data_IF_313892254367
#
_entry.id   IF_313892254367
#
_cell.length_a   1.000
_cell.length_b   1.000
_cell.length_c   1.000
_cell.angle_alpha   90.00
_cell.angle_beta   90.00
_cell.angle_gamma   90.00
#
_symmetry.space_group_name_H-M   'P 1'
#
loop_
_entity.id
_entity.type
_entity.pdbx_description
1 polymer ?
#
# COMPACT_ATOMS: atom_id res chain seq x y z
N UNK A 1 9.44 -29.22 27.33
CA UNK A 1 9.08 -28.78 26.30
C UNK A 1 8.43 -27.45 26.52
N UNK A 2 8.76 -26.77 25.61
CA UNK A 2 8.73 -25.41 25.51
C UNK A 2 7.46 -25.11 24.82
N UNK A 3 6.11 -24.52 24.99
CA UNK A 3 5.12 -23.99 24.31
C UNK A 3 5.48 -23.63 23.14
N UNK A 4 5.17 -24.75 22.11
CA UNK A 4 5.26 -23.90 20.78
C UNK A 4 3.45 -22.97 20.40
N UNK A 5 4.41 -21.94 20.72
CA UNK A 5 3.49 -20.79 20.55
C UNK A 5 3.01 -20.44 19.23
N UNK A 6 2.27 -21.03 19.15
CA UNK A 6 1.48 -21.44 17.31
C UNK A 6 1.07 -19.81 17.15
N UNK A 7 2.10 -19.10 16.00
CA UNK A 7 1.15 -17.96 15.39
C UNK A 7 0.03 -18.06 14.56
N UNK A 8 -0.77 -17.75 15.73
CA UNK A 8 -2.52 -18.17 14.86
C UNK A 8 -2.33 -17.13 13.74
N UNK A 9 -2.26 -17.60 12.14
CA UNK A 9 -2.25 -17.10 11.00
C UNK A 9 -3.93 -16.58 10.80
N UNK A 10 -4.29 -15.03 10.44
CA UNK A 10 -5.79 -15.35 10.54
C UNK A 10 -5.99 -15.47 8.97
N UNK A 11 -6.29 -16.54 8.45
CA UNK A 11 -6.78 -16.84 7.20
C UNK A 11 -7.70 -15.88 6.58
N UNK A 12 -8.85 -15.38 7.45
CA UNK A 12 -9.83 -14.21 6.40
C UNK A 12 -8.95 -13.20 6.44
N UNK A 13 -8.19 -12.38 6.70
CA UNK A 13 -7.29 -11.60 6.50
C UNK A 13 -6.37 -11.83 5.22
N UNK A 14 -5.67 -13.15 5.32
CA UNK A 14 -4.86 -13.53 4.18
C UNK A 14 -5.92 -13.58 2.85
N UNK A 15 -6.84 -13.80 2.84
CA UNK A 15 -8.18 -14.39 1.72
C UNK A 15 -8.42 -13.03 1.69
N UNK A 16 -8.64 -11.99 2.19
CA UNK A 16 -9.21 -10.61 2.08
C UNK A 16 -7.81 -9.90 1.51
N UNK A 17 -6.86 -10.03 1.87
CA UNK A 17 -5.48 -9.41 0.94
C UNK A 17 -5.48 -9.93 -0.52
N UNK A 18 -5.40 -11.53 -0.50
CA UNK A 18 -5.80 -12.21 -2.07
C UNK A 18 -6.70 -11.41 -2.93
N UNK A 19 -7.82 -11.54 -2.42
CA UNK A 19 -9.16 -11.50 -3.40
C UNK A 19 -8.56 -9.78 -3.96
N UNK A 20 -8.50 -9.14 -3.21
CA UNK A 20 -7.91 -7.48 -3.79
C UNK A 20 -7.29 -7.77 -4.75
N UNK A 21 -5.59 -8.24 -4.38
CA UNK A 21 -4.58 -8.63 -5.51
C UNK A 21 -5.26 -9.15 -6.54
N UNK A 22 -5.64 -9.85 -6.55
CA UNK A 22 -6.81 -10.70 -8.21
C UNK A 22 -7.65 -9.53 -8.57
N UNK A 23 -8.32 -8.92 -7.69
CA UNK A 23 -8.86 -7.97 -8.17
C UNK A 23 -8.20 -6.80 -9.25
N UNK A 24 -7.13 -6.69 -8.22
CA UNK A 24 -6.58 -5.19 -8.80
C UNK A 24 -5.82 -5.88 -9.79
N UNK A 25 -5.53 -7.33 -10.37
CA UNK A 25 -5.10 -7.28 -11.61
C UNK A 25 -6.00 -7.45 -12.57
N UNK A 26 -7.48 -7.92 -12.43
CA UNK A 26 -8.36 -7.88 -13.39
C UNK A 26 -8.49 -6.95 -13.50
N UNK A 27 -8.82 -5.70 -13.05
CA UNK A 27 -8.96 -3.97 -13.16
C UNK A 27 -7.67 -3.49 -14.39
N UNK A 28 -6.70 -3.90 -13.77
CA UNK A 28 -5.03 -3.47 -14.59
C UNK A 28 -4.70 -4.18 -15.83
N UNK A 29 -5.43 -5.41 -15.94
CA UNK A 29 -5.53 -6.04 -17.36
C UNK A 29 -6.99 -6.21 -18.00
N UNK A 30 -8.13 -4.78 -18.37
CA UNK A 30 -9.13 -5.40 -19.03
C UNK A 30 -9.05 -5.93 -20.69
N UNK A 31 -7.79 -6.13 -21.16
CA UNK A 31 -7.43 -6.39 -22.34
C UNK A 31 -8.08 -5.54 -23.37
N UNK A 32 -9.43 -5.30 -23.38
CA UNK A 32 -10.18 -3.87 -24.32
C UNK A 32 -10.74 -3.43 -23.66
N UNK A 33 -10.74 -2.34 -23.66
CA UNK A 33 -11.65 -0.76 -23.30
C UNK A 33 -13.32 -1.12 -23.85
N UNK A 34 -13.12 -1.91 -25.08
CA UNK A 34 -14.74 -1.39 -25.67
C UNK A 34 -15.33 -2.67 -25.52
N UNK A 35 -15.17 -4.11 -24.72
CA UNK A 35 -15.64 -5.28 -24.39
C UNK A 35 -15.81 -5.05 -22.73
N UNK A 36 -14.85 -3.99 -22.07
CA UNK A 36 -14.61 -4.25 -20.62
C UNK A 36 -16.05 -3.46 -20.08
N UNK A 37 -16.31 -4.65 -18.91
CA UNK A 37 -17.79 -3.86 -18.60
C UNK A 37 -17.38 -2.73 -17.82
N UNK A 38 -18.32 -2.55 -17.54
CA UNK A 38 -18.45 -0.78 -17.00
C UNK A 38 -17.82 -0.77 -15.66
N UNK A 39 -18.47 -1.32 -14.68
CA UNK A 39 -18.05 -1.59 -13.24
C UNK A 39 -16.14 -1.80 -12.72
N UNK A 40 -15.50 -2.01 -13.91
CA UNK A 40 -13.86 -2.80 -14.13
C UNK A 40 -13.50 -1.68 -14.70
N UNK A 41 -13.89 -0.60 -15.01
CA UNK A 41 -13.38 0.55 -15.62
C UNK A 41 -13.44 1.80 -14.72
N UNK A 42 -12.63 2.63 -14.34
CA UNK A 42 -12.41 3.76 -13.29
C UNK A 42 -12.79 4.69 -13.90
N UNK A 43 -13.54 5.49 -12.59
CA UNK A 43 -14.22 6.84 -13.14
C UNK A 43 -13.36 7.75 -13.48
N UNK A 44 -13.87 8.33 -14.10
CA UNK A 44 -12.97 9.45 -15.07
C UNK A 44 -12.78 10.70 -14.27
N UNK A 45 -13.78 11.21 -13.33
CA UNK A 45 -13.05 12.09 -12.73
C UNK A 45 -14.57 12.15 -11.20
N UNK A 46 -15.20 12.63 -11.86
CA UNK A 46 -16.72 12.19 -10.62
C UNK A 46 -17.43 11.01 -10.57
N UNK A 47 -17.53 9.93 -9.64
CA UNK A 47 -17.70 9.09 -10.30
C UNK A 47 -17.20 7.66 -8.92
N UNK A 48 -18.28 6.81 -8.79
CA UNK A 48 -17.43 5.34 -7.61
C UNK A 48 -17.94 4.19 -8.39
N UNK A 49 -16.65 3.50 -8.79
CA UNK A 49 -16.44 2.58 -9.72
C UNK A 49 -16.13 1.37 -8.46
N UNK A 50 -16.61 0.06 -8.62
CA UNK A 50 -15.89 -0.96 -7.59
C UNK A 50 -14.02 -1.22 -7.73
N UNK A 51 -13.40 -0.86 -8.86
CA UNK A 51 -12.00 -0.92 -8.75
C UNK A 51 -11.68 0.47 -8.13
N UNK A 52 -11.87 1.68 -7.90
CA UNK A 52 -11.51 2.70 -7.10
C UNK A 52 -11.49 1.90 -5.50
N UNK A 53 -12.03 1.09 -5.05
CA UNK A 53 -12.08 0.83 -3.37
C UNK A 53 -10.97 -0.23 -3.23
N UNK A 54 -10.48 -0.95 -4.54
CA UNK A 54 -9.37 -1.78 -4.39
C UNK A 54 -7.99 -1.46 -3.40
N UNK A 55 -7.80 -0.23 -4.04
CA UNK A 55 -6.63 0.50 -3.30
C UNK A 55 -7.09 1.13 -1.07
N UNK A 56 -8.51 1.28 -1.22
CA UNK A 56 -8.59 1.46 0.21
C UNK A 56 -8.27 -0.08 1.06
N UNK A 57 -9.33 -0.62 0.17
CA UNK A 57 -9.41 -2.24 0.74
C UNK A 57 -8.25 -2.58 1.51
N UNK A 58 -7.14 -2.41 0.50
CA UNK A 58 -5.27 -2.75 0.13
C UNK A 58 -5.20 -1.94 1.87
N UNK A 59 -5.35 -0.99 2.07
CA UNK A 59 -4.95 0.00 2.95
C UNK A 59 -5.74 -0.78 4.63
N UNK A 60 -6.86 -0.65 4.35
CA UNK A 60 -7.55 -1.22 5.13
C UNK A 60 -6.96 -2.60 5.97
N UNK A 61 -6.72 -3.88 5.47
CA UNK A 61 -6.05 -4.29 5.58
C UNK A 61 -4.74 -4.51 6.40
N UNK A 62 -3.93 -3.49 5.58
CA UNK A 62 -2.68 -3.52 6.30
C UNK A 62 -3.21 -2.64 7.65
N UNK A 63 -3.94 -1.93 7.73
CA UNK A 63 -4.08 -1.36 8.86
C UNK A 63 -4.68 -2.38 9.99
N UNK A 64 -5.66 -3.27 9.87
CA UNK A 64 -5.98 -4.35 10.36
C UNK A 64 -4.96 -5.20 10.74
N UNK A 65 -3.93 -5.76 10.10
CA UNK A 65 -2.31 -6.41 10.31
C UNK A 65 -1.73 -5.37 11.59
N UNK A 66 -1.92 -4.71 11.43
CA UNK A 66 -1.09 -4.04 12.09
C UNK A 66 -1.64 -3.72 13.73
N UNK A 67 -2.92 -3.81 14.02
CA UNK A 67 -3.32 -4.30 15.24
C UNK A 67 -2.80 -5.20 15.70
N UNK A 68 -2.86 -6.45 15.09
CA UNK A 68 -2.27 -7.65 15.55
C UNK A 68 -0.78 -7.61 15.99
N UNK A 69 0.24 -7.00 15.53
CA UNK A 69 1.35 -6.88 15.55
C UNK A 69 1.49 -6.08 17.20
N UNK A 70 0.51 -4.86 17.25
CA UNK A 70 1.27 -3.92 18.27
C UNK A 70 1.12 -4.47 19.77
N UNK A 71 0.52 -5.81 20.25
CA UNK A 71 0.69 -6.30 21.60
C UNK A 71 2.18 -7.18 21.64
N UNK A 72 2.38 -7.44 20.65
CA UNK A 72 4.37 -8.72 20.24
C UNK A 72 5.11 -7.18 20.36
N UNK A 73 4.91 -6.04 19.67
CA UNK A 73 5.85 -4.95 19.84
C UNK A 73 6.14 -3.77 21.30
N UNK A 74 5.17 -3.99 22.43
CA UNK A 74 4.92 -4.12 23.66
C UNK A 74 5.93 -4.47 24.21
N UNK A 75 6.30 -6.00 24.30
CA UNK A 75 7.19 -6.85 24.86
C UNK A 75 8.68 -6.78 24.33
N UNK A 76 8.93 -6.06 23.07
CA UNK A 76 9.80 -5.87 22.44
C UNK A 76 10.61 -4.37 23.04
N UNK A 77 12.07 -4.77 22.86
CA UNK A 77 12.78 -3.27 22.93
C UNK A 77 12.68 -2.27 21.67
N UNK A 78 12.25 -0.66 21.95
CA UNK A 78 11.81 0.09 21.18
C UNK A 78 13.37 -0.27 19.71
N UNK A 79 14.39 -0.28 19.98
CA UNK A 79 14.75 0.12 18.82
C UNK A 79 15.07 -1.30 18.18
N UNK A 80 14.50 -2.40 18.21
CA UNK A 80 13.99 -3.66 17.81
C UNK A 80 12.48 -3.67 17.06
N UNK A 81 11.90 -2.72 17.34
CA UNK A 81 10.26 -2.60 16.90
C UNK A 81 10.83 -1.05 15.63
N UNK A 82 11.54 -0.23 16.01
CA UNK A 82 11.53 0.73 14.70
C UNK A 82 12.36 0.29 13.92
N UNK A 83 13.67 -0.80 13.73
CA UNK A 83 14.62 -1.59 13.16
C UNK A 83 13.20 -2.08 11.95
N UNK A 84 12.76 -3.38 12.86
CA UNK A 84 11.24 -3.87 11.81
C UNK A 84 10.52 -2.79 10.76
N UNK A 85 9.60 -1.82 11.77
CA UNK A 85 9.11 -0.49 11.17
C UNK A 85 9.77 -0.13 9.80
N UNK A 86 11.21 0.26 10.06
CA UNK A 86 11.77 0.73 8.96
C UNK A 86 12.24 -0.25 7.71
N UNK A 87 13.05 -1.20 8.59
CA UNK A 87 13.09 -2.74 7.51
C UNK A 87 11.92 -2.83 6.22
N UNK A 88 10.87 -3.06 6.92
CA UNK A 88 9.60 -3.21 6.17
C UNK A 88 9.23 -2.08 5.44
N UNK A 89 9.45 -1.16 5.40
CA UNK A 89 9.16 0.25 4.89
C UNK A 89 10.06 0.31 3.60
N UNK A 90 11.23 0.02 4.29
CA UNK A 90 12.43 0.51 3.08
C UNK A 90 12.08 -0.84 1.94
N UNK A 91 11.58 -2.11 2.49
CA UNK A 91 11.82 -3.60 1.43
C UNK A 91 10.66 -2.95 0.12
N UNK A 92 9.46 -2.75 1.27
CA UNK A 92 8.02 -2.37 0.32
C UNK A 92 8.79 -0.96 -0.96
N UNK A 93 9.06 0.23 -0.49
CA UNK A 93 9.29 1.40 -1.28
C UNK A 93 10.40 0.52 -2.36
N UNK A 94 11.67 0.55 -1.92
CA UNK A 94 12.74 -0.34 -2.83
C UNK A 94 11.94 -1.54 -3.84
N UNK A 95 10.62 -2.32 -3.19
CA UNK A 95 10.53 -3.27 -4.12
C UNK A 95 9.82 -2.44 -5.61
N UNK A 96 8.73 -1.09 -4.82
CA UNK A 96 8.16 -0.33 -5.27
C UNK A 96 9.20 0.15 -6.51
N UNK A 97 10.22 0.83 -6.19
CA UNK A 97 10.97 1.37 -7.35
C UNK A 97 11.55 0.44 -8.22
N UNK A 98 11.76 -0.48 -7.76
CA UNK A 98 12.59 -1.73 -8.77
C UNK A 98 11.21 -2.80 -9.99
N UNK A 99 10.08 -2.37 -9.19
CA UNK A 99 9.15 -2.56 -10.15
C UNK A 99 8.55 -1.32 -11.18
N UNK A 100 9.24 -0.33 -10.90
CA UNK A 100 8.76 1.24 -11.88
C UNK A 100 9.63 1.07 -12.64
N UNK A 101 10.70 0.37 -12.43
CA UNK A 101 12.18 0.31 -13.13
C UNK A 101 12.20 -0.61 -13.95
N UNK A 102 11.46 -1.71 -13.83
CA UNK A 102 11.62 -2.62 -14.59
C UNK A 102 10.69 -2.32 -16.45
N UNK A 103 10.85 -2.68 -17.70
CA UNK A 103 12.33 -3.28 -17.88
C UNK A 103 14.00 -2.23 -17.85
N UNK A 104 14.14 -3.06 -16.53
CA UNK A 104 15.80 -2.41 -16.96
C UNK A 104 16.94 -1.91 -17.85
N UNK A 105 16.11 -2.80 -19.35
CA UNK A 105 16.53 -2.44 -20.16
C UNK A 105 15.37 -2.63 -21.40
N UNK A 106 15.43 -1.05 -21.92
CA UNK A 106 14.99 -0.85 -23.71
C UNK A 106 15.55 -1.49 -24.84
N UNK A 107 14.88 -2.25 -25.67
CA UNK A 107 15.41 -1.94 -27.20
C UNK A 107 15.21 -0.89 -28.28
N UNK A 108 16.41 -0.44 -28.56
CA UNK A 108 16.17 0.82 -29.58
C UNK A 108 15.42 -0.18 -31.01
N UNK A 109 15.38 1.23 -31.44
CA UNK A 109 14.61 0.81 -32.84
C UNK A 109 15.74 0.01 -33.61
N UNK A 110 17.04 0.29 -33.71
CA UNK A 110 18.30 -0.01 -34.05
C UNK A 110 19.09 -1.60 -33.55
N UNK A 111 18.20 -1.85 -32.72
CA UNK A 111 18.87 -3.09 -31.84
C UNK A 111 20.03 -3.25 -30.68
N UNK A 112 20.27 -1.62 -30.22
CA UNK A 112 21.28 -1.65 -29.20
C UNK A 112 20.10 -1.71 -27.74
N UNK A 113 20.69 -2.66 -27.01
CA UNK A 113 20.55 -2.62 -25.29
C UNK A 113 20.81 -1.08 -24.68
N UNK A 114 19.70 -0.64 -24.16
CA UNK A 114 20.17 0.74 -23.40
C UNK A 114 19.15 0.66 -22.53
N UNK A 115 20.46 1.27 -21.11
CA UNK A 115 19.89 0.96 -19.50
C UNK A 115 18.72 2.46 -19.73
N UNK A 116 17.49 1.92 -18.87
CA UNK A 116 16.41 3.63 -18.55
C UNK A 116 17.37 4.36 -18.00
N UNK A 117 17.11 4.97 -18.10
CA UNK A 117 17.23 6.56 -17.97
C UNK A 117 16.54 7.12 -17.16
N UNK A 118 17.30 7.27 -15.93
CA UNK A 118 16.76 7.70 -14.13
C UNK A 118 15.80 8.94 -14.73
N UNK A 119 15.69 9.51 -15.71
CA UNK A 119 14.84 10.70 -15.45
C UNK A 119 13.20 10.26 -15.75
N UNK A 120 13.00 9.21 -16.68
CA UNK A 120 11.81 8.71 -16.69
C UNK A 120 10.48 7.55 -15.13
N UNK A 121 11.81 7.68 -14.33
CA UNK A 121 11.83 6.56 -13.28
C UNK A 121 10.19 7.40 -12.56
N UNK A 122 9.54 6.63 -12.47
CA UNK A 122 8.15 7.29 -11.81
C UNK A 122 8.13 6.94 -10.19
N UNK A 123 8.89 7.68 -9.65
CA UNK A 123 9.24 7.71 -8.28
C UNK A 123 8.52 7.25 -7.65
N UNK A 124 6.49 7.99 -7.53
CA UNK A 124 5.77 7.96 -6.94
C UNK A 124 4.22 7.11 -7.51
N UNK A 125 4.45 4.92 -7.11
CA UNK A 125 3.65 4.01 -7.67
C UNK A 125 2.92 3.86 -6.83
N UNK A 126 2.18 3.05 -6.67
CA UNK A 126 1.29 2.66 -5.40
C UNK A 126 1.65 1.88 -4.12
N UNK A 127 2.99 0.99 -4.84
CA UNK A 127 3.78 0.47 -3.73
C UNK A 127 4.53 1.65 -2.84
N UNK A 128 5.01 2.57 -3.23
CA UNK A 128 5.59 3.87 -2.50
C UNK A 128 4.36 4.09 -1.50
N UNK A 129 3.29 4.73 -2.01
CA UNK A 129 2.61 5.17 -1.22
C UNK A 129 2.29 4.29 -0.27
N UNK A 130 1.44 3.01 -0.32
CA UNK A 130 1.73 2.14 0.82
C UNK A 130 2.77 1.85 1.91
N UNK A 131 3.79 1.99 1.33
CA UNK A 131 5.00 2.16 1.87
C UNK A 131 5.37 2.98 2.98
N UNK A 132 5.02 4.45 2.47
CA UNK A 132 4.90 5.50 3.09
C UNK A 132 3.09 5.97 4.46
N UNK A 133 2.43 4.97 3.71
CA UNK A 133 1.49 5.08 4.74
C UNK A 133 1.81 3.80 6.17
N UNK A 134 2.09 3.06 5.82
CA UNK A 134 2.41 2.05 6.48
C UNK A 134 3.79 2.35 7.26
N UNK A 135 4.62 2.84 7.03
CA UNK A 135 5.77 3.82 7.86
C UNK A 135 5.34 4.57 9.17
N UNK A 136 4.45 5.73 8.92
CA UNK A 136 3.79 6.65 9.21
C UNK A 136 2.68 6.26 10.01
N UNK A 137 1.91 5.17 9.67
CA UNK A 137 0.87 4.39 10.88
C UNK A 137 1.50 3.79 11.44
N UNK A 138 2.58 3.17 11.32
CA UNK A 138 2.92 1.83 12.09
C UNK A 138 3.93 3.18 13.29
N UNK A 139 4.36 3.52 13.17
CA UNK A 139 4.78 4.92 14.31
C UNK A 139 4.01 5.53 14.72
N UNK A 140 3.40 6.02 14.30
CA UNK A 140 1.88 6.62 15.28
C UNK A 140 1.26 5.34 16.18
N UNK A 141 0.87 4.23 15.76
CA UNK A 141 0.32 3.19 16.73
C UNK A 141 1.26 2.70 17.92
N UNK A 142 2.47 3.23 17.32
CA UNK A 142 3.83 3.15 18.21
C UNK A 142 3.69 3.75 19.40
N UNK A 143 3.66 5.28 18.94
CA UNK A 143 3.52 6.30 19.83
C UNK A 143 2.81 6.74 21.17
N UNK A 144 1.66 6.91 19.89
CA UNK A 144 0.14 7.42 20.36
C UNK A 144 -0.84 6.39 20.80
N UNK A 145 -1.75 7.04 21.39
CA UNK A 145 -2.88 6.33 21.99
C UNK A 145 -3.34 6.27 21.09
N UNK A 146 -4.62 5.35 20.78
CA UNK A 146 -5.98 4.82 19.96
C UNK A 146 -6.77 6.16 19.84
N UNK A 147 -7.17 6.49 20.63
CA UNK A 147 -7.93 8.18 20.40
C UNK A 147 -7.20 9.12 20.30
N UNK A 148 -6.06 9.04 20.04
CA UNK A 148 -5.26 10.47 19.58
C UNK A 148 -4.72 10.42 17.80
N UNK A 149 -4.62 8.85 17.38
CA UNK A 149 -4.69 8.63 15.77
C UNK A 149 -5.86 8.80 15.22
N UNK A 150 -7.26 8.36 15.87
CA UNK A 150 -8.57 8.85 16.10
C UNK A 150 -8.32 10.57 14.90
N UNK A 151 -8.61 11.39 16.45
CA UNK A 151 -8.42 12.60 16.10
C UNK A 151 -7.63 12.94 14.82
N UNK A 152 -5.94 12.50 14.78
CA UNK A 152 -4.99 12.79 14.27
C UNK A 152 -6.03 13.01 12.45
N UNK A 153 -6.15 11.59 12.08
CA UNK A 153 -7.02 11.18 11.04
C UNK A 153 -8.33 11.74 10.86
N UNK A 154 -9.17 11.99 11.54
CA UNK A 154 -10.73 13.08 11.44
C UNK A 154 -9.75 14.64 11.29
N UNK A 155 -9.03 14.67 11.68
CA UNK A 155 -8.04 15.66 11.35
C UNK A 155 -7.42 16.10 10.11
N UNK A 156 -6.96 15.27 9.55
CA UNK A 156 -6.15 15.50 8.35
C UNK A 156 -7.82 14.66 7.16
N UNK A 157 -8.51 14.46 7.58
CA UNK A 157 -9.69 14.32 6.52
C UNK A 157 -10.64 15.97 6.34
N UNK A 158 -10.89 16.93 7.88
CA UNK A 158 -11.15 17.93 7.81
C UNK A 158 -10.30 19.04 6.97
N UNK A 159 -8.96 18.87 7.25
CA UNK A 159 -8.11 20.03 6.42
C UNK A 159 -7.76 19.72 5.15
N UNK A 160 -8.37 18.41 4.26
CA UNK A 160 -7.95 17.79 3.30
C UNK A 160 -9.31 18.90 2.46
N UNK A 161 -10.65 18.34 3.31
CA UNK A 161 -12.16 18.83 2.77
C UNK A 161 -12.31 20.43 2.85
N UNK A 162 -11.90 21.29 3.75
CA UNK A 162 -11.11 22.49 3.76
C UNK A 162 -10.57 22.71 2.35
N UNK A 163 -9.47 22.23 2.18
CA UNK A 163 -8.40 22.71 1.08
C UNK A 163 -8.65 22.39 -0.25
N UNK A 164 -10.43 21.60 -0.54
CA UNK A 164 -10.85 21.14 -1.44
C UNK A 164 -11.93 22.30 -1.81
N UNK A 165 -12.44 22.86 -0.59
CA UNK A 165 -13.87 23.86 -0.81
C UNK A 165 -12.64 25.18 -1.02
N UNK A 166 -11.78 25.35 -0.65
CA UNK A 166 -11.25 27.18 -0.80
C UNK A 166 -10.58 26.84 -2.51
N UNK A 167 -10.14 25.95 -2.50
CA UNK A 167 -9.46 25.87 -4.50
C UNK A 167 -10.67 25.27 -5.10
#
# INVERSE_FOLDING_TARGET
>A
MLPNTTSHRFTALDVFRGLTICFMIIVNTPGSYVTTFYPLLHAQWNGFTPTDLVFPSFLFAVGNALSFVTPKWQKLSQKLVLLKIFKRTIIIFLLGLLLNWFPFVKYNHEGGLFFFPFSDLRIFGVLQRIALCYGFTALFIYYFKPKTIALIGMSFLLVYWIILYAF
#
